data_IF_862065148354
#
_entry.id   IF_862065148354
#
_cell.length_a   1.000
_cell.length_b   1.000
_cell.length_c   1.000
_cell.angle_alpha   90.00
_cell.angle_beta   90.00
_cell.angle_gamma   90.00
#
_symmetry.space_group_name_H-M   'P 1'
#
loop_
_entity.id
_entity.type
_entity.pdbx_description
1 polymer ?
#
# COMPACT_ATOMS: atom_id res chain seq x y z
N UNK A 1 -16.84 19.09 -10.14
CA UNK A 1 -15.94 19.15 -11.21
C UNK A 1 -15.90 17.52 -11.36
N UNK A 2 -15.53 17.70 -12.83
CA UNK A 2 -15.68 15.64 -12.78
C UNK A 2 -14.37 15.55 -12.65
N UNK A 3 -14.41 14.38 -11.93
CA UNK A 3 -12.82 13.45 -11.18
C UNK A 3 -12.33 12.97 -12.88
N UNK A 4 -11.19 13.32 -12.99
CA UNK A 4 -10.45 12.85 -14.53
C UNK A 4 -10.45 11.64 -14.31
N UNK A 5 -9.92 10.64 -15.37
CA UNK A 5 -9.42 8.95 -15.19
C UNK A 5 -7.69 9.16 -15.28
N UNK A 6 -7.01 8.64 -14.41
CA UNK A 6 -5.65 8.61 -14.73
C UNK A 6 -5.00 8.38 -16.27
N UNK A 7 -3.74 8.89 -16.18
CA UNK A 7 -2.90 9.08 -17.75
C UNK A 7 -2.53 8.21 -17.43
N UNK A 8 -2.62 6.80 -17.89
CA UNK A 8 -1.84 5.63 -18.04
C UNK A 8 -0.03 5.96 -18.83
N UNK A 9 0.43 5.79 -18.51
CA UNK A 9 2.11 5.70 -19.45
C UNK A 9 3.07 4.68 -19.34
N UNK A 10 2.83 3.57 -18.89
CA UNK A 10 3.12 2.00 -18.95
C UNK A 10 2.49 0.84 -18.09
N UNK A 11 2.25 -0.16 -19.25
CA UNK A 11 1.88 -1.71 -18.32
C UNK A 11 2.68 -2.61 -18.40
N UNK A 12 2.96 -3.36 -17.59
CA UNK A 12 3.64 -4.76 -18.61
C UNK A 12 3.36 -6.14 -17.13
N UNK A 13 3.13 -7.03 -18.23
CA UNK A 13 2.75 -8.00 -17.06
C UNK A 13 3.64 -8.23 -15.61
N UNK A 14 3.36 -8.29 -14.87
CA UNK A 14 4.57 -8.33 -13.73
C UNK A 14 5.44 -9.91 -13.88
N UNK A 15 6.28 -9.56 -13.52
CA UNK A 15 7.25 -10.57 -13.81
C UNK A 15 7.32 -11.86 -12.34
N UNK A 16 6.30 -11.90 -11.18
CA UNK A 16 5.64 -12.48 -10.71
C UNK A 16 4.06 -12.56 -10.51
N UNK A 17 3.91 -13.43 -9.76
CA UNK A 17 2.22 -13.80 -9.67
C UNK A 17 2.30 -13.04 -8.39
N UNK A 18 0.60 -12.74 -8.22
CA UNK A 18 0.04 -12.26 -6.76
C UNK A 18 0.76 -10.73 -6.59
N UNK A 19 1.22 -10.30 -7.55
CA UNK A 19 2.21 -8.57 -6.53
C UNK A 19 1.24 -7.97 -5.68
N UNK A 20 1.71 -8.13 -4.73
CA UNK A 20 1.25 -7.32 -3.39
C UNK A 20 2.16 -6.12 -3.15
N UNK A 21 2.76 -5.90 -2.45
CA UNK A 21 3.80 -4.73 -2.00
C UNK A 21 4.88 -3.86 -3.59
N UNK A 22 4.13 -2.87 -3.40
CA UNK A 22 5.21 -1.57 -4.63
C UNK A 22 6.18 -0.91 -3.52
N UNK A 23 7.31 -0.92 -3.79
CA UNK A 23 7.90 0.49 -3.53
C UNK A 23 9.03 1.03 -4.40
N UNK A 24 9.31 2.46 -4.61
CA UNK A 24 10.45 2.50 -5.13
C UNK A 24 12.13 3.00 -4.50
N UNK A 25 12.99 2.49 -4.63
CA UNK A 25 14.39 2.29 -3.85
C UNK A 25 15.02 3.81 -4.18
N UNK A 26 14.82 4.72 -5.21
CA UNK A 26 15.03 6.23 -5.58
C UNK A 26 15.87 6.17 -7.04
N UNK A 27 16.04 4.06 -7.65
CA UNK A 27 16.38 3.86 -8.64
C UNK A 27 15.70 3.18 -9.42
N UNK A 28 15.20 1.38 -8.65
CA UNK A 28 14.40 0.58 -8.85
C UNK A 28 13.52 0.52 -8.20
N UNK A 29 12.39 -0.19 -9.47
CA UNK A 29 11.06 -0.92 -8.69
C UNK A 29 11.08 -2.37 -7.55
N UNK A 30 10.67 -2.11 -6.55
CA UNK A 30 10.23 -3.52 -5.51
C UNK A 30 9.08 -4.10 -5.26
N UNK A 31 9.24 -5.23 -5.26
CA UNK A 31 8.00 -6.17 -5.60
C UNK A 31 7.94 -7.15 -4.66
N UNK A 32 7.11 -7.34 -3.76
CA UNK A 32 6.43 -8.58 -3.40
C UNK A 32 5.59 -9.44 -3.65
N UNK A 33 5.62 -10.65 -3.67
CA UNK A 33 4.46 -12.06 -4.30
C UNK A 33 4.03 -12.08 -3.04
N UNK A 34 2.50 -12.51 -3.15
CA UNK A 34 1.77 -12.83 -2.06
C UNK A 34 1.68 -14.23 -1.92
N UNK A 35 1.87 -15.11 -2.88
CA UNK A 35 1.90 -16.62 -2.62
C UNK A 35 2.84 -16.71 -2.87
N UNK A 36 4.20 -16.50 -3.49
CA UNK A 36 5.54 -16.65 -3.38
C UNK A 36 6.36 -16.30 -2.25
N UNK A 37 5.85 -15.27 -1.12
CA UNK A 37 6.72 -15.07 -0.38
C UNK A 37 7.75 -14.07 -0.54
N UNK A 38 8.74 -14.02 -1.59
CA UNK A 38 9.74 -13.41 -1.63
C UNK A 38 9.48 -11.60 -2.22
N UNK A 39 10.30 -11.11 -1.87
CA UNK A 39 10.54 -9.52 -2.34
C UNK A 39 11.81 -9.27 -3.45
N UNK A 40 11.18 -9.04 -4.44
CA UNK A 40 11.98 -9.15 -6.03
C UNK A 40 12.41 -7.20 -6.07
N UNK A 41 13.56 -7.57 -6.62
CA UNK A 41 13.69 -6.13 -7.34
C UNK A 41 13.60 -5.99 -8.87
N UNK A 42 13.35 -5.62 -9.57
CA UNK A 42 12.53 -5.80 -10.96
C UNK A 42 13.25 -4.72 -11.35
N UNK A 43 13.40 -4.89 -13.22
CA UNK A 43 13.44 -4.07 -14.09
C UNK A 43 12.36 -3.85 -14.72
N UNK A 44 12.37 -2.44 -14.60
CA UNK A 44 10.98 -2.05 -15.15
C UNK A 44 11.13 -1.71 -16.94
N UNK A 45 12.22 -1.38 -17.29
CA UNK A 45 12.34 -1.72 -18.85
C UNK A 45 12.15 -2.82 -19.27
N UNK A 46 12.60 -4.04 -18.57
CA UNK A 46 12.38 -5.11 -19.55
C UNK A 46 11.64 -6.38 -18.59
N UNK A 47 10.53 -5.84 -17.86
CA UNK A 47 10.08 -6.60 -16.80
C UNK A 47 10.22 -7.92 -16.52
N UNK A 48 11.62 -7.78 -15.80
CA UNK A 48 12.10 -8.89 -14.95
C UNK A 48 12.86 -9.05 -13.66
N UNK A 49 12.74 -9.97 -12.94
CA UNK A 49 13.50 -9.94 -11.77
C UNK A 49 15.16 -9.77 -11.69
N UNK A 50 15.69 -8.57 -10.53
CA UNK A 50 17.10 -8.14 -11.02
C UNK A 50 18.00 -9.23 -9.60
N UNK A 51 16.80 -9.26 -8.50
CA UNK A 51 17.57 -9.84 -7.64
C UNK A 51 15.94 -10.01 -6.42
N UNK A 52 16.33 -10.75 -5.92
CA UNK A 52 15.39 -12.01 -5.56
C UNK A 52 15.60 -11.70 -3.57
N UNK A 53 14.85 -11.57 -2.61
CA UNK A 53 14.77 -11.50 -1.25
C UNK A 53 14.10 -12.38 -0.50
N UNK A 54 14.63 -13.09 0.47
CA UNK A 54 13.40 -14.47 1.34
C UNK A 54 13.27 -13.55 2.83
N UNK A 55 12.43 -12.51 2.86
CA UNK A 55 11.57 -12.34 4.07
C UNK A 55 10.98 -13.13 5.13
N UNK A 56 11.23 -13.13 6.43
CA UNK A 56 10.56 -13.97 7.66
C UNK A 56 9.07 -14.33 7.15
N UNK A 57 8.53 -13.72 6.04
CA UNK A 57 6.94 -14.15 6.01
C UNK A 57 6.29 -13.30 4.49
N UNK A 58 5.25 -12.95 4.64
CA UNK A 58 4.53 -12.36 3.22
C UNK A 58 5.16 -10.85 3.58
N UNK A 59 5.80 -9.85 2.65
CA UNK A 59 6.03 -8.63 2.66
C UNK A 59 4.43 -7.85 1.80
N UNK A 60 3.72 -7.03 3.05
CA UNK A 60 2.54 -6.96 2.72
C UNK A 60 2.42 -5.45 2.31
N UNK A 61 3.25 -4.59 2.44
CA UNK A 61 4.03 -2.97 2.59
C UNK A 61 5.28 -3.12 2.46
N UNK A 62 5.76 -2.42 1.66
CA UNK A 62 7.65 -1.80 1.86
C UNK A 62 7.29 -0.22 1.55
N UNK A 63 8.62 0.43 1.92
CA UNK A 63 8.42 1.42 1.43
C UNK A 63 10.17 2.18 2.16
N UNK A 64 10.81 2.99 1.04
CA UNK A 64 12.15 3.22 1.64
C UNK A 64 12.36 4.27 2.44
N UNK A 65 13.38 4.27 2.74
CA UNK A 65 13.09 5.25 4.06
C UNK A 65 14.78 5.68 4.19
N UNK A 66 15.07 7.03 4.59
CA UNK A 66 16.52 7.80 5.03
C UNK A 66 18.06 6.34 5.73
N UNK A 67 17.60 5.38 6.57
CA UNK A 67 18.22 4.07 6.69
C UNK A 67 17.95 2.96 6.54
N UNK A 68 17.44 2.34 5.71
CA UNK A 68 16.87 1.39 4.54
C UNK A 68 15.58 1.34 4.31
N UNK A 69 15.12 0.24 4.77
CA UNK A 69 13.19 -0.44 4.56
C UNK A 69 12.40 -0.18 5.46
N UNK A 70 11.42 0.65 5.43
CA UNK A 70 10.43 -0.09 6.25
C UNK A 70 9.28 -1.63 5.66
N UNK A 71 9.63 -2.57 6.03
CA UNK A 71 8.18 -3.73 5.46
C UNK A 71 7.15 -3.91 6.28
N UNK A 72 5.97 -3.95 6.38
CA UNK A 72 4.74 -4.53 7.04
C UNK A 72 5.16 -5.99 6.81
N UNK A 73 5.67 -6.98 7.47
CA UNK A 73 5.82 -8.52 7.79
C UNK A 73 4.47 -9.07 8.72
N UNK A 74 4.14 -10.36 7.80
CA UNK A 74 3.18 -11.10 8.47
C UNK A 74 3.50 -12.36 7.99
N UNK A 75 3.12 -13.77 8.65
CA UNK A 75 3.18 -14.83 8.03
C UNK A 75 1.68 -16.10 7.74
N UNK A 76 1.09 -15.08 7.73
CA UNK A 76 -0.71 -15.68 7.33
C UNK A 76 -1.59 -14.06 7.45
N UNK A 77 -2.75 -15.39 7.20
CA UNK A 77 -4.52 -14.71 7.61
C UNK A 77 -4.61 -14.09 8.48
N UNK A 78 -3.89 -14.24 9.87
CA UNK A 78 -4.54 -14.24 10.77
C UNK A 78 -3.42 -12.69 10.87
N UNK A 79 -4.02 -11.81 11.84
CA UNK A 79 -2.82 -10.16 12.10
C UNK A 79 -1.75 -10.38 13.24
N UNK A 80 -1.01 -10.92 12.31
CA UNK A 80 0.23 -10.93 13.25
C UNK A 80 1.20 -9.97 12.06
N UNK A 81 0.95 -8.94 12.11
CA UNK A 81 1.67 -7.77 11.37
C UNK A 81 2.72 -7.25 12.11
N UNK A 82 3.89 -6.94 11.74
CA UNK A 82 5.18 -6.62 12.51
C UNK A 82 5.77 -5.43 11.52
N UNK A 83 6.40 -4.35 12.00
CA UNK A 83 6.96 -3.58 11.12
C UNK A 83 8.50 -4.07 11.20
N UNK A 84 9.04 -4.66 9.77
CA UNK A 84 10.47 -4.93 10.10
C UNK A 84 11.51 -4.03 9.11
N UNK A 85 12.71 -3.67 9.93
CA UNK A 85 13.97 -3.11 8.83
C UNK A 85 14.62 -3.96 8.29
N UNK A 86 14.63 -3.65 6.79
CA UNK A 86 15.93 -3.91 6.07
C UNK A 86 16.52 -3.59 5.37
N UNK A 87 17.68 -4.30 5.37
CA UNK A 87 19.10 -3.25 5.74
C UNK A 87 19.88 -3.34 4.14
N UNK A 88 19.11 -4.07 2.73
CA UNK A 88 19.75 -3.87 1.51
C UNK A 88 20.45 -4.65 1.35
N UNK A 89 20.85 -5.58 2.46
CA UNK A 89 21.81 -6.78 2.57
C UNK A 89 21.33 -8.19 2.54
N UNK A 90 20.11 -8.40 2.90
CA UNK A 90 19.92 -9.28 3.24
C UNK A 90 19.43 -9.88 4.73
N UNK A 91 19.65 -8.63 5.71
CA UNK A 91 19.11 -8.66 6.87
C UNK A 91 17.47 -7.95 7.14
N UNK A 92 16.54 -8.75 7.90
CA UNK A 92 15.60 -8.63 7.76
C UNK A 92 15.60 -8.35 9.61
N UNK A 93 15.36 -7.22 10.39
CA UNK A 93 15.07 -7.17 11.48
C UNK A 93 13.29 -6.78 12.23
N UNK A 94 12.99 -7.43 13.10
CA UNK A 94 11.85 -7.51 13.50
C UNK A 94 12.08 -5.63 14.63
N UNK A 95 11.35 -4.93 14.24
CA UNK A 95 10.75 -3.47 15.21
C UNK A 95 10.18 -3.80 16.07
N UNK A 96 8.87 -3.83 15.62
CA UNK A 96 7.70 -3.50 16.65
C UNK A 96 6.13 -4.31 15.65
N UNK A 97 5.37 -4.54 16.62
CA UNK A 97 3.92 -4.68 15.96
C UNK A 97 3.30 -3.71 15.33
N UNK A 98 2.36 -4.07 14.40
CA UNK A 98 1.33 -3.15 13.91
C UNK A 98 0.58 -2.65 14.85
N UNK A 99 0.14 -1.74 14.86
CA UNK A 99 -0.91 -1.53 16.31
C UNK A 99 -2.35 -2.44 15.78
N UNK A 100 -2.55 -2.83 16.67
CA UNK A 100 -3.78 -4.06 16.78
C UNK A 100 -3.16 -5.17 15.76
N UNK A 101 -2.31 -5.34 15.79
CA UNK A 101 -1.39 -6.45 14.96
C UNK A 101 -2.06 -6.64 13.28
N UNK A 102 -2.66 -5.56 12.97
CA UNK A 102 -3.45 -5.19 11.85
C UNK A 102 -2.37 -3.76 10.95
N UNK A 103 -1.75 -4.21 9.74
CA UNK A 103 -0.85 -2.87 8.81
C UNK A 103 -1.66 -3.59 7.48
N UNK A 104 -1.71 -2.43 6.74
CA UNK A 104 -2.01 -3.18 5.26
C UNK A 104 -0.84 -2.19 4.43
N UNK A 105 -0.42 -0.93 4.26
CA UNK A 105 0.46 -0.21 3.76
C UNK A 105 1.21 0.56 4.26
N UNK A 106 2.33 0.80 3.63
CA UNK A 106 3.57 2.01 4.12
C UNK A 106 4.07 2.91 3.51
N UNK A 107 3.92 4.36 3.77
CA UNK A 107 4.58 5.35 3.09
C UNK A 107 5.32 6.14 4.51
N UNK A 108 6.19 7.15 3.63
CA UNK A 108 6.87 8.14 4.99
C UNK A 108 7.27 9.47 3.99
N UNK A 109 7.24 10.27 4.96
CA UNK A 109 7.06 11.61 4.73
C UNK A 109 8.82 11.90 4.54
N UNK A 110 9.85 10.87 5.13
CA UNK A 110 11.20 12.12 5.62
C UNK A 110 11.26 12.18 7.24
N UNK A 111 10.76 11.60 7.62
CA UNK A 111 10.63 11.90 9.65
C UNK A 111 9.12 10.99 9.84
N UNK A 112 8.11 10.47 9.54
CA UNK A 112 7.18 10.01 10.13
C UNK A 112 6.79 8.53 8.89
N UNK A 113 6.46 7.63 9.87
CA UNK A 113 6.08 6.55 9.02
C UNK A 113 4.22 6.39 8.93
N UNK A 114 3.73 6.37 8.37
CA UNK A 114 2.30 6.27 7.95
C UNK A 114 1.78 4.79 7.66
N UNK A 115 1.74 4.16 8.27
CA UNK A 115 0.47 3.01 7.67
C UNK A 115 -0.91 2.87 8.15
N UNK A 116 -1.50 2.21 7.00
CA UNK A 116 -2.55 1.62 7.00
C UNK A 116 -3.44 0.76 7.48
N UNK A 117 -4.68 0.81 8.00
CA UNK A 117 -5.55 -0.13 8.75
C UNK A 117 -6.31 -0.48 7.29
N UNK A 118 -6.50 -1.56 6.93
CA UNK A 118 -7.59 -1.58 5.66
C UNK A 118 -8.82 -1.70 6.08
N UNK A 119 -9.24 -2.70 7.30
CA UNK A 119 -10.89 -2.72 7.51
C UNK A 119 -11.19 -1.75 8.42
N UNK A 120 -9.99 -0.89 9.18
CA UNK A 120 -10.20 0.10 10.32
C UNK A 120 -10.53 1.48 9.04
N UNK A 121 -10.13 1.52 7.44
CA UNK A 121 -10.40 2.73 6.76
C UNK A 121 -9.68 4.01 7.19
N UNK A 122 -8.06 3.91 7.94
CA UNK A 122 -7.54 5.17 8.40
C UNK A 122 -6.42 4.90 8.53
N UNK A 123 -5.54 5.66 8.28
CA UNK A 123 -4.07 5.59 7.80
C UNK A 123 -3.01 6.38 9.58
N UNK A 124 -2.62 5.23 10.11
CA UNK A 124 -1.84 6.05 11.59
C UNK A 124 -0.52 6.91 11.08
N UNK A 125 -0.22 7.82 11.56
CA UNK A 125 1.20 8.01 11.95
C UNK A 125 1.70 7.52 12.99
N UNK A 126 3.22 7.18 12.93
CA UNK A 126 3.38 6.32 13.73
C UNK A 126 4.73 6.95 14.17
N UNK A 127 5.74 6.94 15.48
CA UNK A 127 6.67 7.38 16.15
C UNK A 127 7.48 6.31 15.57
N UNK A 128 9.00 6.38 15.86
CA UNK A 128 10.07 5.53 15.41
C UNK A 128 9.34 4.22 16.58
N UNK A 129 9.02 4.28 17.53
CA UNK A 129 8.63 3.04 18.66
C UNK A 129 7.08 2.21 17.92
N UNK A 130 6.47 2.72 16.66
CA UNK A 130 5.63 2.16 16.44
C UNK A 130 4.35 2.24 17.29
N UNK A 131 4.13 3.55 17.94
CA UNK A 131 3.06 4.10 18.62
C UNK A 131 2.54 5.38 17.92
N UNK A 132 1.06 5.34 17.66
CA UNK A 132 0.48 5.97 17.32
C UNK A 132 0.14 7.19 17.40
N UNK A 133 0.85 8.32 17.05
CA UNK A 133 0.96 9.88 17.10
C UNK A 133 -0.20 10.59 16.35
N UNK A 134 -0.97 10.24 15.38
CA UNK A 134 -2.31 10.83 14.94
C UNK A 134 -2.75 9.89 13.95
N UNK A 135 -3.92 10.50 13.51
CA UNK A 135 -4.65 9.20 12.83
C UNK A 135 -5.64 9.82 11.83
N UNK A 136 -5.93 9.63 10.72
CA UNK A 136 -6.44 9.37 9.41
C UNK A 136 -7.77 8.83 9.16
N UNK A 137 -8.67 9.45 9.30
CA UNK A 137 -9.98 8.90 8.81
C UNK A 137 -9.86 8.72 7.07
N UNK A 138 -9.88 7.67 6.53
CA UNK A 138 -10.09 7.44 5.38
C UNK A 138 -11.67 7.35 4.77
N UNK A 139 -12.25 6.62 5.73
CA UNK A 139 -13.97 6.43 5.15
C UNK A 139 -14.21 5.08 4.13
N UNK A 140 -12.59 4.69 3.35
CA UNK A 140 -12.86 4.03 2.74
C UNK A 140 -11.91 2.99 2.19
N UNK A 141 -11.75 1.46 1.95
CA UNK A 141 -10.99 0.50 2.26
C UNK A 141 -9.57 1.14 1.29
N UNK A 142 -8.48 1.12 1.51
CA UNK A 142 -6.77 1.72 1.45
C UNK A 142 -6.68 0.70 0.61
N UNK A 143 -6.15 0.62 -0.60
CA UNK A 143 -5.66 -0.12 -1.78
C UNK A 143 -4.54 -0.18 -1.92
N UNK A 144 -3.59 1.13 -1.36
CA UNK A 144 -2.45 1.42 -1.58
C UNK A 144 -2.27 3.15 -1.12
N UNK A 145 -1.43 3.34 -0.49
CA UNK A 145 -0.77 4.39 -0.22
C UNK A 145 1.00 5.49 -0.54
N UNK A 146 0.99 6.62 -0.51
CA UNK A 146 2.29 6.75 -0.50
C UNK A 146 2.09 8.57 -0.40
N UNK A 147 3.50 8.49 0.14
CA UNK A 147 3.78 10.60 0.16
C UNK A 147 4.32 10.91 -1.08
N UNK A 148 3.97 11.53 -1.52
CA UNK A 148 4.24 12.27 -2.72
C UNK A 148 4.36 14.07 -2.50
N UNK A 149 5.15 14.78 -3.25
CA UNK A 149 4.74 16.19 -2.93
C UNK A 149 4.09 16.45 -2.09
N UNK A 150 4.50 16.60 -0.84
CA UNK A 150 4.05 16.87 0.30
C UNK A 150 2.46 16.41 0.85
N UNK A 151 2.38 15.68 0.30
CA UNK A 151 1.07 15.13 0.69
C UNK A 151 0.98 13.55 0.30
N UNK A 152 -0.21 12.56 1.14
CA UNK A 152 -0.77 11.30 0.98
C UNK A 152 -1.72 11.29 0.13
N UNK A 153 -1.16 9.93 -1.25
CA UNK A 153 -2.06 9.93 -1.78
C UNK A 153 -2.44 8.40 -1.61
N UNK A 154 -4.01 8.11 -1.76
CA UNK A 154 -4.39 7.25 -0.88
C UNK A 154 -5.34 6.82 -2.29
N UNK A 155 -4.97 5.11 -2.86
CA UNK A 155 -5.75 4.48 -3.93
C UNK A 155 -7.32 3.90 -3.03
N UNK A 156 -7.99 3.84 -3.23
CA UNK A 156 -9.35 3.81 -2.10
C UNK A 156 -10.22 2.88 -3.38
N UNK A 157 -10.18 2.01 -2.73
CA UNK A 157 -11.46 1.33 -3.41
C UNK A 157 -12.13 -0.82 -3.12
N UNK A 158 -12.97 -0.76 -3.85
CA UNK A 158 -13.78 -2.24 -3.15
C UNK A 158 -13.40 -2.98 -3.62
N UNK A 159 -12.88 -4.71 -3.40
CA UNK A 159 -12.26 -5.83 -3.97
C UNK A 159 -13.78 -6.64 -3.22
N UNK A 160 -14.42 -7.19 -3.84
CA UNK A 160 -15.28 -8.35 -3.89
C UNK A 160 -14.75 -9.43 -3.18
N UNK A 161 -13.29 -9.31 -2.20
CA UNK A 161 -13.01 -10.36 -1.22
C UNK A 161 -13.55 -10.76 -0.37
N UNK A 162 -14.10 -12.38 -0.08
CA UNK A 162 -14.59 -12.73 0.78
C UNK A 162 -13.83 -12.63 2.06
N UNK A 163 -14.20 -11.76 2.93
CA UNK A 163 -13.72 -11.52 3.94
C UNK A 163 -13.41 -12.59 5.16
N UNK A 164 -11.87 -12.31 5.42
CA UNK A 164 -11.68 -13.39 6.65
C UNK A 164 -12.53 -13.29 7.73
N UNK A 165 -13.11 -14.34 8.14
CA UNK A 165 -13.71 -15.20 9.84
C UNK A 165 -12.60 -14.70 10.94
N UNK A 166 -12.41 -13.59 11.26
CA UNK A 166 -11.41 -13.48 12.10
C UNK A 166 -11.76 -14.26 13.71
N UNK A 167 -10.99 -14.91 13.99
CA UNK A 167 -11.15 -15.81 15.29
C UNK A 167 -10.51 -15.14 16.28
N UNK A 168 -11.83 -14.39 17.38
CA UNK A 168 -11.57 -13.76 18.45
C UNK A 168 -12.58 -12.14 18.21
N UNK A 169 -13.07 -11.94 17.23
CA UNK A 169 -13.43 -10.65 17.32
C UNK A 169 -14.92 -10.59 16.55
N UNK A 170 -15.93 -10.32 17.45
CA UNK A 170 -17.38 -10.23 16.84
C UNK A 170 -17.10 -9.14 15.60
N UNK A 171 -17.79 -9.91 14.02
CA UNK A 171 -17.96 -8.90 13.15
C UNK A 171 -18.98 -8.45 13.60
N UNK A 172 -18.84 -6.91 13.41
CA UNK A 172 -19.81 -5.91 13.72
C UNK A 172 -20.09 -5.65 11.85
N UNK A 173 -21.19 -6.28 11.93
CA UNK A 173 -21.90 -6.12 10.71
C UNK A 173 -22.19 -4.75 10.23
N UNK A 174 -22.43 -3.87 11.15
CA UNK A 174 -22.59 -2.64 11.27
C UNK A 174 -21.34 -1.91 10.86
N UNK A 175 -20.57 -1.73 11.30
CA UNK A 175 -19.02 -1.00 10.65
C UNK A 175 -18.38 -0.47 9.25
N UNK A 176 -19.02 -1.67 8.34
CA UNK A 176 -18.88 -1.68 7.07
C UNK A 176 -20.03 -1.35 5.74
N UNK A 177 -20.75 0.11 5.79
CA UNK A 177 -21.72 0.69 5.24
C UNK A 177 -20.43 1.42 4.45
N UNK A 178 -20.07 0.59 3.53
CA UNK A 178 -19.06 0.79 1.87
C UNK A 178 -20.38 1.56 1.35
N UNK A 179 -20.78 3.38 1.16
CA UNK A 179 -21.02 3.87 0.28
C UNK A 179 -21.43 3.16 -1.34
N UNK A 180 -20.29 2.04 -1.82
CA UNK A 180 -20.54 1.66 -2.99
C UNK A 180 -21.83 0.57 -3.22
N UNK A 181 -22.85 0.92 -3.67
CA UNK A 181 -23.87 0.04 -4.28
C UNK A 181 -23.61 -1.46 -4.90
N UNK A 182 -23.59 -2.50 -4.33
CA UNK A 182 -23.58 -3.86 -4.83
C UNK A 182 -23.54 -4.06 -6.36
N UNK A 183 -22.12 -4.46 -7.31
CA UNK A 183 -22.12 -4.25 -8.47
C UNK A 183 -21.33 -3.33 -8.83
N UNK A 184 -20.60 -2.32 -8.53
CA UNK A 184 -19.36 -1.25 -9.39
C UNK A 184 -18.33 -1.72 -8.14
N UNK A 185 -17.59 -2.25 -9.02
CA UNK A 185 -16.22 -2.18 -8.50
C UNK A 185 -15.45 -1.03 -8.74
N UNK A 186 -15.15 -0.10 -7.95
CA UNK A 186 -14.08 1.64 -8.67
C UNK A 186 -13.47 1.88 -7.74
N UNK A 187 -12.40 2.23 -8.30
CA UNK A 187 -10.80 2.27 -7.45
C UNK A 187 -10.94 4.25 -7.67
N UNK A 188 -10.31 4.65 -6.93
CA UNK A 188 -10.08 6.31 -6.67
C UNK A 188 -8.60 6.22 -6.63
N UNK A 189 -8.10 7.69 -6.75
CA UNK A 189 -7.29 8.22 -5.82
C UNK A 189 -7.72 9.36 -5.33
N UNK A 190 -7.61 9.32 -3.95
CA UNK A 190 -7.64 10.36 -2.85
C UNK A 190 -6.23 11.41 -2.10
N UNK A 191 -6.49 12.34 -2.42
CA UNK A 191 -4.91 13.32 -1.39
C UNK A 191 -5.57 13.91 -0.47
N UNK A 192 -4.64 13.61 0.43
CA UNK A 192 -4.70 14.35 1.76
C UNK A 192 -3.42 14.85 2.24
N UNK A 193 -3.61 16.08 2.60
CA UNK A 193 -2.49 17.24 3.32
C UNK A 193 -2.52 16.37 4.77
N UNK A 194 -1.34 15.95 4.91
CA UNK A 194 -1.36 15.19 6.52
C UNK A 194 -1.19 16.32 7.65
N UNK A 195 -0.59 17.72 7.08
CA UNK A 195 -0.39 18.76 7.95
C UNK A 195 -1.71 19.27 8.37
N UNK A 196 -2.86 19.25 7.77
CA UNK A 196 -4.42 19.92 7.96
C UNK A 196 -4.55 18.75 9.45
N UNK A 197 -5.38 20.39 10.18
CA UNK A 197 -6.17 19.44 11.30
C UNK A 197 -7.00 18.58 11.17
N UNK A 198 -7.64 18.96 9.82
CA UNK A 198 -8.94 18.10 9.57
C UNK A 198 -8.44 17.14 8.58
N UNK A 199 -7.71 17.29 8.01
CA UNK A 199 -6.92 15.85 7.00
C UNK A 199 -8.10 15.49 5.87
N UNK A 200 -8.48 16.75 5.61
CA UNK A 200 -9.77 16.16 4.14
C UNK A 200 -9.28 15.55 3.02
N UNK A 201 -9.97 14.30 3.10
CA UNK A 201 -9.95 13.37 1.75
C UNK A 201 -10.89 13.78 0.69
N UNK A 202 -9.79 14.07 -0.54
CA UNK A 202 -10.57 14.70 -1.78
C UNK A 202 -9.98 13.89 -2.93
N UNK A 203 -10.94 13.44 -3.66
CA UNK A 203 -10.84 12.35 -4.67
C UNK A 203 -10.22 13.49 -6.11
N UNK A 204 -9.22 12.70 -6.44
CA UNK A 204 -8.50 13.38 -7.56
C UNK A 204 -8.10 12.78 -8.81
N UNK A 205 -8.66 11.30 -8.63
CA UNK A 205 -8.44 10.92 -9.74
C UNK A 205 -9.38 9.27 -9.58
N UNK A 206 -10.20 8.68 -10.68
CA UNK A 206 -10.69 7.76 -11.18
C UNK A 206 -9.31 6.55 -11.74
N UNK A 207 -9.55 5.26 -10.96
CA UNK A 207 -8.41 4.30 -11.70
C UNK A 207 -9.31 3.59 -12.70
N UNK A 208 -9.30 3.14 -13.99
CA UNK A 208 -10.38 2.23 -14.64
C UNK A 208 -9.70 0.60 -14.23
N UNK A 209 -9.10 0.36 -13.22
CA UNK A 209 -8.39 -1.24 -12.59
C UNK A 209 -8.76 -1.61 -11.31
N UNK A 210 -8.49 -2.69 -10.59
CA UNK A 210 -8.87 -3.28 -9.53
C UNK A 210 -7.17 -3.01 -9.15
N UNK A 211 -6.83 -1.90 -8.82
CA UNK A 211 -5.19 -1.60 -8.42
C UNK A 211 -4.95 -1.94 -6.84
N UNK A 212 -3.49 -2.15 -7.00
CA UNK A 212 -3.24 -2.93 -5.51
C UNK A 212 -1.83 -2.18 -5.34
N UNK A 213 -1.39 -1.93 -3.82
CA UNK A 213 -0.23 -0.41 -3.67
C UNK A 213 -0.20 0.41 -4.42
N UNK A 214 0.64 1.33 -4.09
CA UNK A 214 1.08 2.81 -4.51
C UNK A 214 1.96 3.10 -4.11
N UNK A 215 3.29 3.64 -5.15
CA UNK A 215 4.42 4.04 -4.85
C UNK A 215 4.91 5.20 -5.83
N UNK A 216 5.73 6.05 -5.99
CA UNK A 216 6.20 7.07 -6.32
C UNK A 216 7.62 6.80 -6.95
N UNK A 217 7.95 7.11 -7.99
CA UNK A 217 9.17 7.45 -8.33
C UNK A 217 10.05 8.60 -8.11
N UNK A 218 9.25 9.10 -8.44
CA UNK A 218 9.41 10.86 -8.25
C UNK A 218 9.02 11.53 -9.37
N UNK A 219 8.03 10.68 -10.66
CA UNK A 219 7.78 11.52 -11.50
C UNK A 219 6.45 10.92 -12.13
N UNK A 220 5.97 9.47 -11.13
CA UNK A 220 5.04 9.02 -12.08
C UNK A 220 4.55 8.06 -10.51
N UNK A 221 3.19 7.66 -10.45
CA UNK A 221 2.80 6.77 -9.61
C UNK A 221 2.56 5.01 -10.35
N UNK A 222 3.12 4.56 -9.54
CA UNK A 222 3.11 2.79 -9.89
C UNK A 222 2.07 2.28 -9.03
N UNK A 223 1.70 1.50 -9.64
CA UNK A 223 0.00 0.10 -8.78
C UNK A 223 0.41 -1.00 -9.43
N UNK A 224 -0.35 -2.07 -8.81
CA UNK A 224 -0.53 -3.57 -9.32
C UNK A 224 -2.10 -3.51 -9.60
N UNK A 225 -2.08 -3.92 -10.90
CA UNK A 225 -3.59 -4.54 -11.08
C UNK A 225 -3.10 -6.48 -10.86
N UNK A 226 -3.96 -6.41 -9.65
CA UNK A 226 -3.48 -8.03 -9.21
C UNK A 226 -4.36 -9.00 -10.05
N UNK A 227 -5.48 -8.69 -10.39
CA UNK A 227 -5.98 -9.76 -10.85
C UNK A 227 -6.02 -10.28 -12.64
N UNK A 228 -5.34 -9.26 -12.94
CA UNK A 228 -4.47 -8.97 -14.64
C UNK A 228 -3.22 -10.15 -14.60
N UNK A 229 -2.56 -9.69 -13.25
CA UNK A 229 -0.57 -9.69 -12.99
C UNK A 229 -0.41 -8.59 -13.86
N UNK A 230 -0.49 -7.29 -13.83
CA UNK A 230 0.27 -6.35 -14.48
C UNK A 230 0.24 -5.54 -12.74
N UNK A 231 1.55 -4.48 -13.92
CA UNK A 231 1.96 -3.30 -12.75
C UNK A 231 2.31 -2.52 -13.88
N UNK A 232 1.12 -1.36 -13.48
CA UNK A 232 1.04 -0.34 -14.26
C UNK A 232 1.40 1.15 -13.79
N UNK A 233 2.28 2.09 -14.71
CA UNK A 233 2.30 3.24 -14.51
C UNK A 233 1.52 4.59 -14.61
N UNK A 234 1.59 5.62 -14.17
CA UNK A 234 0.64 6.44 -14.51
C UNK A 234 0.90 7.74 -13.78
N UNK A 235 0.81 8.96 -14.58
CA UNK A 235 0.99 10.26 -14.24
C UNK A 235 0.07 10.69 -13.05
N UNK A 236 1.21 11.27 -11.72
CA UNK A 236 0.38 11.90 -10.66
C UNK A 236 -1.22 12.70 -11.34
N UNK A 237 -1.79 12.52 -10.36
CA UNK A 237 -3.32 13.71 -10.64
C UNK A 237 -2.88 14.56 -10.55
N UNK A 238 -3.27 15.77 -11.44
CA UNK A 238 -2.81 17.19 -10.92
C UNK A 238 -4.12 17.95 -9.66
#
# INVERSE_FOLDING_TARGET
>A
MKIPIIKERKRFRSPTVTPQALAWDGTQLWMSSRDLGFFYKIDIEQAKILDEKDPPGVVWAAVSTNDGWRLTIGKGLNDDRYVYRYDGNGRFEKLFACPDLTGSYLSYDGESLYLSQWYEQRILKLDKAGRTEGTIEVGAEICGHVFANGAIFVLRGTENVPRPQYAGGKPTAERFKSGAKQGEEQWWIARINPRDKNSEVVDVAKVPFAARSLTFDGENFWSNHRAANETVCFSPPS
#
